data_IF_191279294417
#
_entry.id   IF_191279294417
#
_cell.length_a   1.000
_cell.length_b   1.000
_cell.length_c   1.000
_cell.angle_alpha   90.00
_cell.angle_beta   90.00
_cell.angle_gamma   90.00
#
_symmetry.space_group_name_H-M   'P 1'
#
loop_
_entity.id
_entity.type
_entity.pdbx_description
1 polymer ?
#
# COMPACT_ATOMS: atom_id res chain seq x y z
N UNK A 1 -23.50 14.39 -22.47
CA UNK A 1 -21.85 14.67 -22.07
C UNK A 1 -21.81 14.19 -20.78
N UNK A 2 -21.42 13.20 -20.69
CA UNK A 2 -20.43 12.21 -18.61
C UNK A 2 -20.37 13.28 -18.44
N UNK A 3 -20.25 14.04 -16.83
CA UNK A 3 -19.49 14.67 -16.64
C UNK A 3 -18.14 13.52 -16.02
N UNK A 4 -16.63 13.32 -16.84
CA UNK A 4 -16.17 11.96 -15.57
C UNK A 4 -15.62 12.38 -14.65
N UNK A 5 -16.72 11.79 -13.64
CA UNK A 5 -16.39 11.84 -12.04
C UNK A 5 -14.44 11.53 -12.17
N UNK A 6 -14.13 12.76 -11.19
CA UNK A 6 -12.43 12.83 -11.09
C UNK A 6 -12.59 11.51 -9.42
N UNK A 7 -12.08 10.04 -9.48
CA UNK A 7 -12.04 9.44 -8.78
C UNK A 7 -11.49 9.87 -7.78
N UNK A 8 -10.46 11.00 -7.80
CA UNK A 8 -9.78 12.05 -6.59
C UNK A 8 -10.96 11.90 -5.30
N UNK A 9 -12.64 12.53 -5.78
CA UNK A 9 -13.69 13.00 -5.40
C UNK A 9 -13.79 11.16 -4.74
N UNK A 10 -13.31 9.79 -4.95
CA UNK A 10 -13.74 8.54 -3.96
C UNK A 10 -13.19 8.94 -3.53
N UNK A 11 -11.62 8.81 -3.10
CA UNK A 11 -10.57 8.43 -2.23
C UNK A 11 -10.95 8.95 -1.28
N UNK A 12 -10.73 9.87 -0.55
CA UNK A 12 -10.62 10.55 0.46
C UNK A 12 -11.90 10.21 1.33
N UNK A 13 -12.97 10.71 0.61
CA UNK A 13 -14.37 10.26 1.37
C UNK A 13 -14.59 8.63 2.12
N UNK A 14 -13.33 7.69 0.79
CA UNK A 14 -13.30 6.17 0.87
C UNK A 14 -12.55 5.97 2.47
N UNK A 15 -11.41 6.71 2.20
CA UNK A 15 -10.73 6.57 3.21
C UNK A 15 -11.56 6.58 4.95
N UNK A 16 -11.75 7.85 4.73
CA UNK A 16 -12.66 8.48 5.98
C UNK A 16 -14.06 7.19 6.43
N UNK A 17 -14.49 6.84 5.45
CA UNK A 17 -15.57 5.53 5.92
C UNK A 17 -14.43 4.55 6.32
N UNK A 18 -13.76 4.36 5.24
CA UNK A 18 -12.66 2.66 6.19
C UNK A 18 -12.13 3.16 7.28
N UNK A 19 -12.02 4.41 7.05
CA UNK A 19 -10.98 4.47 9.11
C UNK A 19 -12.38 4.62 10.13
N UNK A 20 -13.31 5.04 9.88
CA UNK A 20 -14.72 5.19 11.47
C UNK A 20 -14.60 4.19 10.89
N UNK A 21 -15.03 2.99 10.04
CA UNK A 21 -15.58 1.62 10.10
C UNK A 21 -14.25 0.47 10.98
N UNK A 22 -12.90 0.88 10.96
CA UNK A 22 -12.02 0.11 11.31
C UNK A 22 -11.73 0.49 12.73
N UNK A 23 -11.96 2.09 13.02
CA UNK A 23 -11.96 2.73 14.28
C UNK A 23 -13.10 1.75 15.02
N UNK A 24 -14.84 1.37 15.09
CA UNK A 24 -15.62 1.24 15.54
C UNK A 24 -15.34 -0.70 15.49
N UNK A 25 -15.22 -1.02 14.85
CA UNK A 25 -14.53 -2.47 14.77
C UNK A 25 -13.06 -2.46 15.74
N UNK A 26 -12.31 -1.88 15.51
CA UNK A 26 -11.41 -1.99 17.18
C UNK A 26 -11.87 -1.48 18.75
N UNK A 27 -12.61 -0.94 18.44
CA UNK A 27 -13.13 -0.25 19.43
C UNK A 27 -14.20 -1.85 20.16
N UNK A 28 -14.90 -1.87 19.25
CA UNK A 28 -15.49 -3.60 19.67
C UNK A 28 -14.62 -4.56 19.89
N UNK A 29 -13.69 -4.80 19.04
CA UNK A 29 -12.57 -5.59 19.42
C UNK A 29 -11.65 -5.67 20.84
N UNK A 30 -11.19 -4.16 21.25
CA UNK A 30 -10.59 -4.06 21.90
C UNK A 30 -11.04 -3.60 23.49
N UNK A 31 -12.51 -3.54 23.56
CA UNK A 31 -13.47 -3.57 24.87
C UNK A 31 -13.56 -5.29 24.62
N UNK A 32 -13.50 -5.94 24.23
CA UNK A 32 -13.72 -7.47 24.14
C UNK A 32 -12.29 -8.52 24.13
N UNK A 33 -11.07 -7.77 24.63
CA UNK A 33 -10.31 -8.73 24.42
C UNK A 33 -10.14 -9.20 25.39
N UNK A 34 -9.05 -10.87 25.48
CA UNK A 34 -8.50 -11.04 26.51
C UNK A 34 -7.01 -10.90 26.33
N UNK A 35 -6.51 -10.31 27.70
CA UNK A 35 -4.62 -10.20 27.59
C UNK A 35 -3.78 -10.95 26.77
N UNK A 36 -3.37 -10.23 25.81
CA UNK A 36 -2.62 -11.38 24.52
C UNK A 36 -0.95 -11.71 25.55
N UNK A 37 -0.71 -12.65 25.68
CA UNK A 37 0.53 -13.50 26.61
C UNK A 37 1.70 -12.56 25.79
N UNK A 38 2.15 -11.99 26.81
CA UNK A 38 3.57 -12.01 26.42
C UNK A 38 4.18 -13.10 26.08
N UNK A 39 4.74 -13.16 24.50
CA UNK A 39 5.48 -14.19 24.32
C UNK A 39 7.12 -13.61 24.42
N UNK A 40 8.07 -14.41 25.00
CA UNK A 40 9.15 -14.53 24.81
C UNK A 40 9.90 -14.22 23.59
N UNK A 41 11.18 -12.78 23.76
CA UNK A 41 11.75 -12.10 22.98
C UNK A 41 12.49 -13.51 22.04
N UNK A 42 12.43 -14.30 21.21
CA UNK A 42 12.82 -15.04 20.09
C UNK A 42 13.63 -14.52 18.60
N UNK A 43 14.20 -15.26 18.43
CA UNK A 43 14.66 -14.86 16.81
C UNK A 43 13.79 -14.81 15.86
N UNK A 44 12.50 -15.37 16.00
CA UNK A 44 11.69 -15.25 15.10
C UNK A 44 10.91 -13.93 15.24
N UNK A 45 10.33 -13.73 16.06
CA UNK A 45 9.77 -12.38 16.69
C UNK A 45 10.74 -11.10 16.48
N UNK A 46 12.06 -10.86 16.62
CA UNK A 46 13.20 -10.33 16.27
C UNK A 46 12.92 -9.70 14.50
N UNK A 47 13.59 -11.30 14.01
CA UNK A 47 13.07 -11.14 12.49
C UNK A 47 12.00 -10.85 12.28
N UNK A 48 10.65 -11.42 12.49
CA UNK A 48 9.42 -10.36 11.87
C UNK A 48 9.46 -8.87 12.09
N UNK A 49 10.00 -8.49 13.57
CA UNK A 49 10.19 -6.87 13.40
C UNK A 49 11.22 -6.40 12.57
N UNK A 50 11.68 -6.84 12.46
CA UNK A 50 12.92 -6.17 11.31
C UNK A 50 11.95 -6.38 9.93
N UNK A 51 11.76 -7.24 9.37
CA UNK A 51 10.95 -7.47 8.10
C UNK A 51 9.63 -6.55 8.00
N UNK A 52 9.54 -6.32 9.13
CA UNK A 52 7.88 -4.84 9.20
C UNK A 52 8.72 -4.13 9.35
N UNK A 53 9.54 -3.93 9.66
CA UNK A 53 10.64 -2.31 9.72
C UNK A 53 10.52 -1.87 8.41
N UNK A 54 11.80 -2.94 7.53
CA UNK A 54 11.98 -2.65 6.06
C UNK A 54 10.70 -2.43 5.03
N UNK A 55 9.57 -3.45 5.91
CA UNK A 55 8.45 -3.55 4.99
C UNK A 55 7.91 -1.92 4.62
N UNK A 56 7.79 -1.04 5.72
CA UNK A 56 7.40 0.44 6.27
C UNK A 56 8.71 1.22 5.24
N UNK A 57 9.80 0.95 5.60
CA UNK A 57 10.90 1.49 4.22
C UNK A 57 10.21 0.99 2.75
N UNK A 58 9.89 -0.39 2.75
CA UNK A 58 9.59 -0.10 0.94
C UNK A 58 8.14 0.44 0.74
N UNK A 59 7.08 0.36 1.95
CA UNK A 59 6.36 1.59 1.33
C UNK A 59 6.13 3.16 1.41
N UNK A 60 7.31 3.37 2.38
CA UNK A 60 7.51 4.77 2.26
C UNK A 60 8.10 5.61 0.73
N UNK A 61 8.97 3.97 0.35
CA UNK A 61 9.72 4.64 -1.06
C UNK A 61 8.17 4.34 -2.33
N UNK A 62 7.53 3.61 -2.38
CA UNK A 62 5.96 2.79 -3.08
C UNK A 62 5.16 4.50 -3.26
N UNK A 63 4.93 4.85 -2.28
CA UNK A 63 4.23 5.89 -1.78
C UNK A 63 4.58 7.11 -1.89
N UNK A 64 5.92 7.38 -1.38
CA UNK A 64 6.86 8.95 -1.79
C UNK A 64 6.98 9.40 -3.32
N UNK A 65 7.19 8.00 -3.97
CA UNK A 65 6.90 8.33 -5.57
C UNK A 65 5.72 9.05 -5.86
N UNK A 66 4.22 8.91 -5.08
CA UNK A 66 3.09 9.27 -5.23
C UNK A 66 3.38 10.51 -5.04
N UNK A 67 3.51 10.75 -4.01
CA UNK A 67 3.85 12.24 -3.09
C UNK A 67 4.76 13.12 -4.06
N UNK A 68 5.83 12.46 -4.36
CA UNK A 68 6.50 13.44 -5.34
C UNK A 68 6.37 13.83 -7.01
N UNK A 69 5.21 12.77 -7.61
CA UNK A 69 4.35 13.34 -8.56
C UNK A 69 3.57 14.29 -8.17
N UNK A 70 2.78 14.41 -6.89
CA UNK A 70 2.20 15.81 -6.51
C UNK A 70 2.99 17.02 -6.15
N UNK A 71 4.03 17.09 -5.79
CA UNK A 71 4.89 18.27 -5.81
C UNK A 71 5.01 18.07 -6.83
N UNK A 72 5.62 17.99 -8.24
CA UNK A 72 5.99 18.31 -9.42
C UNK A 72 5.05 18.55 -10.34
N UNK A 73 3.48 18.87 -9.71
CA UNK A 73 2.71 19.52 -10.81
C UNK A 73 2.90 18.44 -12.27
N UNK A 74 3.23 17.28 -12.46
CA UNK A 74 3.13 16.69 -13.66
C UNK A 74 1.66 16.56 -13.81
N UNK A 75 0.96 16.91 -14.76
CA UNK A 75 -0.49 16.67 -14.90
C UNK A 75 -1.94 16.74 -13.94
N UNK A 76 -2.64 15.68 -14.37
CA UNK A 76 -4.19 15.87 -13.49
C UNK A 76 -3.34 14.58 -12.39
N UNK A 77 -3.99 14.14 -11.13
CA UNK A 77 -4.06 13.34 -10.45
C UNK A 77 -3.65 11.60 -11.23
N UNK A 78 -4.54 11.84 -11.92
CA UNK A 78 -5.10 10.50 -12.75
C UNK A 78 -3.52 9.87 -13.64
N UNK A 79 -3.47 11.48 -14.35
CA UNK A 79 -2.29 11.11 -15.35
C UNK A 79 -0.69 10.91 -14.39
N UNK A 80 -0.72 11.14 -13.27
CA UNK A 80 0.55 11.27 -12.09
C UNK A 80 0.15 9.87 -11.85
N UNK A 81 -0.63 8.36 -11.76
CA UNK A 81 -0.51 7.25 -11.55
C UNK A 81 0.09 6.62 -12.75
N UNK A 82 0.12 7.27 -13.83
CA UNK A 82 0.64 6.27 -14.96
C UNK A 82 2.44 6.29 -15.07
N UNK A 83 3.04 5.56 -15.05
CA UNK A 83 4.39 5.68 -16.12
C UNK A 83 4.71 6.46 -16.94
N UNK A 84 4.96 7.41 -17.13
CA UNK A 84 5.66 8.07 -18.59
C UNK A 84 6.76 7.88 -18.80
N UNK A 85 6.87 6.96 -19.87
CA UNK A 85 7.82 5.92 -20.31
C UNK A 85 8.79 6.97 -21.31
N UNK A 86 7.96 8.55 -22.14
CA UNK A 86 9.19 9.14 -22.88
C UNK A 86 9.06 10.70 -22.52
N UNK A 87 9.42 11.31 -22.14
CA UNK A 87 9.35 12.51 -22.47
C UNK A 87 10.71 13.31 -22.49
N UNK A 88 11.43 14.26 -23.23
CA UNK A 88 12.51 14.84 -23.38
C UNK A 88 12.09 16.41 -22.70
N UNK A 89 12.40 16.21 -21.62
CA UNK A 89 12.51 17.81 -21.03
C UNK A 89 13.36 18.00 -19.85
N UNK A 90 14.29 18.96 -19.65
CA UNK A 90 15.12 19.32 -18.72
C UNK A 90 15.68 18.98 -17.31
N UNK A 91 16.97 18.92 -16.91
CA UNK A 91 17.59 18.76 -16.08
C UNK A 91 17.03 18.92 -14.31
N UNK A 92 15.93 18.76 -13.61
CA UNK A 92 16.40 18.58 -11.70
C UNK A 92 16.23 17.47 -11.32
N UNK A 93 17.04 17.35 -10.01
CA UNK A 93 17.06 15.87 -9.22
C UNK A 93 15.94 15.82 -8.70
N UNK A 94 14.96 15.99 -8.45
CA UNK A 94 13.37 15.64 -8.58
C UNK A 94 13.31 14.68 -8.96
N UNK A 95 13.64 15.33 -10.89
CA UNK A 95 12.94 13.97 -11.59
C UNK A 95 14.09 12.77 -12.01
N UNK A 96 15.54 13.26 -11.93
CA UNK A 96 16.45 11.76 -11.01
C UNK A 96 15.89 10.95 -10.52
N UNK A 97 15.05 11.19 -9.67
CA UNK A 97 14.51 10.70 -8.15
C UNK A 97 12.99 9.78 -8.77
N UNK A 98 12.86 10.58 -9.30
CA UNK A 98 11.48 10.33 -10.06
C UNK A 98 11.40 8.81 -11.13
N UNK A 99 12.47 9.10 -11.97
CA UNK A 99 13.07 8.35 -12.92
C UNK A 99 13.22 6.53 -12.19
N UNK A 100 14.11 7.38 -11.06
CA UNK A 100 14.62 6.11 -10.17
C UNK A 100 13.73 5.26 -9.40
N UNK A 101 12.47 6.17 -8.59
CA UNK A 101 11.47 5.45 -8.24
C UNK A 101 10.40 4.63 -9.40
N UNK A 102 10.53 5.15 -10.61
CA UNK A 102 9.44 4.67 -11.42
C UNK A 102 10.28 3.11 -11.88
N UNK A 103 11.48 3.82 -11.94
CA UNK A 103 11.81 1.86 -12.42
C UNK A 103 12.36 0.72 -11.51
N UNK A 104 12.24 1.22 -10.20
CA UNK A 104 12.05 0.50 -9.37
C UNK A 104 11.06 -0.24 -8.47
N UNK A 105 9.82 0.67 -8.71
CA UNK A 105 8.48 0.47 -8.03
C UNK A 105 8.16 -0.99 -8.14
N UNK A 106 8.19 -1.37 -9.25
CA UNK A 106 7.71 -3.06 -9.27
C UNK A 106 8.42 -4.19 -8.57
N UNK A 107 9.88 -3.59 -8.35
CA UNK A 107 10.80 -4.48 -7.55
C UNK A 107 10.13 -4.41 -6.18
N UNK A 108 10.03 -3.15 -5.92
CA UNK A 108 10.29 -2.56 -4.31
C UNK A 108 8.89 -3.30 -4.02
N UNK A 109 7.81 -3.02 -4.89
CA UNK A 109 6.40 -3.29 -4.86
C UNK A 109 5.72 -4.63 -4.36
N UNK A 110 7.17 -5.63 -5.39
CA UNK A 110 6.64 -7.20 -4.67
C UNK A 110 7.71 -7.42 -3.72
N UNK A 111 8.69 -7.17 -3.40
CA UNK A 111 9.61 -7.09 -2.35
C UNK A 111 8.58 -6.58 -0.93
N UNK A 112 8.22 -5.36 -1.06
CA UNK A 112 7.17 -4.90 0.02
C UNK A 112 6.22 -6.21 0.08
N UNK A 113 5.23 -6.28 -0.63
CA UNK A 113 4.45 -7.76 -0.70
C UNK A 113 5.11 -9.25 0.04
N UNK A 114 6.37 -9.63 -0.26
CA UNK A 114 7.03 -10.48 0.64
C UNK A 114 7.55 -10.53 2.11
N UNK A 115 7.85 -9.00 2.16
CA UNK A 115 8.23 -8.50 3.10
C UNK A 115 6.95 -8.13 4.39
N UNK A 116 6.04 -8.00 4.22
CA UNK A 116 5.24 -7.58 4.87
C UNK A 116 4.49 -9.02 5.04
N UNK A 117 3.93 -10.23 4.16
CA UNK A 117 3.95 -11.27 4.53
C UNK A 117 4.39 -12.22 5.12
N UNK A 118 5.90 -11.95 5.35
CA UNK A 118 6.81 -12.17 5.98
C UNK A 118 6.72 -11.73 7.82
N UNK A 119 6.33 -10.87 7.57
CA UNK A 119 6.66 -10.15 8.90
C UNK A 119 5.08 -10.64 9.38
N UNK A 120 3.97 -10.47 8.79
CA UNK A 120 2.49 -11.13 9.44
C UNK A 120 2.84 -12.58 9.55
N UNK A 121 3.58 -13.99 8.94
CA UNK A 121 3.45 -14.90 9.21
C UNK A 121 4.56 -15.18 10.61
N UNK A 122 5.15 -14.63 10.97
CA UNK A 122 6.11 -14.36 12.05
C UNK A 122 5.54 -14.13 13.37
N UNK A 123 4.82 -13.06 13.20
CA UNK A 123 3.74 -12.41 14.39
C UNK A 123 3.37 -13.38 15.29
N UNK A 124 3.30 -14.84 14.86
CA UNK A 124 2.26 -15.55 15.54
C UNK A 124 1.35 -16.19 15.76
N UNK A 125 0.76 -17.02 15.85
CA UNK A 125 -1.17 -17.19 16.22
C UNK A 125 -1.70 -16.29 17.51
N UNK A 126 -0.86 -16.02 18.37
CA UNK A 126 -1.97 -15.84 19.66
C UNK A 126 -2.08 -14.13 19.11
N UNK A 127 -1.39 -13.26 18.40
CA UNK A 127 -1.23 -12.03 18.30
C UNK A 127 -2.57 -11.81 16.11
N UNK A 128 -3.09 -12.57 16.40
CA UNK A 128 -4.52 -12.81 15.09
C UNK A 128 -5.45 -12.01 15.47
N UNK A 129 -6.19 -11.06 15.07
CA UNK A 129 -6.75 -10.45 15.06
C UNK A 129 -7.64 -9.83 13.94
N UNK A 130 -9.01 -9.88 13.42
CA UNK A 130 -9.49 -9.75 12.32
C UNK A 130 -9.15 -8.49 11.64
N UNK A 131 -8.33 -7.76 11.96
CA UNK A 131 -7.32 -6.77 10.69
C UNK A 131 -6.54 -7.55 10.07
N UNK A 132 -5.52 -8.28 10.43
CA UNK A 132 -4.33 -8.89 10.50
C UNK A 132 -4.72 -10.09 9.56
N UNK A 133 -6.40 -10.74 9.65
CA UNK A 133 -6.89 -11.78 8.65
C UNK A 133 -7.27 -10.67 7.02
N UNK A 134 -8.53 -9.66 7.30
CA UNK A 134 -8.19 -8.84 6.14
C UNK A 134 -6.89 -7.67 5.57
N UNK A 135 -6.16 -7.86 6.43
CA UNK A 135 -4.72 -7.03 5.67
C UNK A 135 -4.07 -8.12 4.91
N UNK A 136 -4.31 -9.43 5.33
CA UNK A 136 -3.28 -10.71 4.62
C UNK A 136 -4.41 -10.80 3.07
N UNK A 137 -5.57 -10.49 3.31
CA UNK A 137 -6.82 -10.88 2.20
C UNK A 137 -5.75 -9.67 1.09
N UNK A 138 -5.79 -8.42 1.17
CA UNK A 138 -5.67 -7.06 0.64
C UNK A 138 -4.21 -7.31 0.32
N UNK A 139 -3.10 -7.75 0.95
CA UNK A 139 -1.81 -7.99 0.38
C UNK A 139 -1.43 -9.38 -0.68
N UNK A 140 -2.03 -10.61 -0.39
CA UNK A 140 -2.46 -11.62 -1.33
C UNK A 140 -3.14 -10.94 -2.62
N UNK A 141 -4.57 -9.72 -2.57
CA UNK A 141 -4.89 -9.38 -3.85
C UNK A 141 -4.00 -8.33 -4.43
N UNK A 142 -2.83 -7.60 -3.73
CA UNK A 142 -1.98 -6.21 -4.55
C UNK A 142 -0.83 -7.23 -4.79
N UNK A 143 -0.52 -8.48 -4.33
CA UNK A 143 0.05 -9.38 -5.05
C UNK A 143 -0.05 -10.12 -6.45
N UNK A 144 -1.25 -10.54 -6.78
CA UNK A 144 -1.79 -10.92 -7.42
C UNK A 144 -2.36 -9.82 -8.73
N UNK A 145 -3.07 -8.69 -8.17
CA UNK A 145 -3.33 -8.02 -9.08
C UNK A 145 -2.12 -7.42 -9.54
N UNK A 146 -1.38 -6.89 -9.00
CA UNK A 146 -0.14 -6.52 -9.00
C UNK A 146 0.96 -7.22 -10.44
N UNK A 147 1.03 -8.58 -10.64
CA UNK A 147 1.38 -9.67 -11.35
C UNK A 147 0.38 -9.63 -12.05
N UNK A 148 -0.79 -9.38 -12.17
CA UNK A 148 -2.03 -9.45 -13.45
C UNK A 148 -1.22 -8.51 -14.43
N UNK A 149 -0.91 -7.20 -13.88
CA UNK A 149 -0.84 -6.10 -14.63
C UNK A 149 0.06 -6.11 -15.01
N UNK A 150 1.44 -6.62 -14.80
CA UNK A 150 2.82 -6.67 -15.56
C UNK A 150 2.61 -8.01 -16.02
N UNK A 151 2.21 -8.77 -16.20
CA UNK A 151 1.61 -9.75 -17.31
C UNK A 151 0.39 -9.46 -18.13
N UNK A 152 -0.71 -9.21 -17.74
CA UNK A 152 -1.23 -8.60 -19.23
C UNK A 152 -1.11 -7.53 -19.88
N UNK A 153 -0.59 -5.94 -19.38
CA UNK A 153 -0.19 -4.89 -19.98
C UNK A 153 0.76 -4.26 -19.91
N UNK A 154 1.62 -4.17 -21.26
CA UNK A 154 2.58 -3.43 -21.54
C UNK A 154 2.52 -1.73 -20.76
N UNK A 155 3.84 -1.55 -20.80
CA UNK A 155 3.38 0.08 -19.90
C UNK A 155 3.10 1.04 -20.54
N UNK A 156 3.23 1.40 -22.14
CA UNK A 156 2.20 1.53 -22.83
C UNK A 156 0.59 2.15 -22.65
N UNK A 157 0.34 0.78 -22.52
CA UNK A 157 -1.44 0.62 -22.27
C UNK A 157 -1.85 0.43 -21.05
N UNK A 158 -1.09 1.05 -19.81
CA UNK A 158 -1.40 1.04 -18.56
C UNK A 158 -1.89 2.22 -18.46
N UNK A 159 -1.61 3.74 -19.27
CA UNK A 159 -2.56 4.97 -19.44
C UNK A 159 -3.67 4.85 -19.76
N UNK A 160 -4.02 3.58 -20.71
CA UNK A 160 -5.74 3.68 -20.73
C UNK A 160 -6.51 3.14 -19.99
N UNK A 161 -5.41 2.46 -19.06
CA UNK A 161 -6.61 1.58 -17.79
C UNK A 161 -6.37 1.92 -16.49
N UNK A 162 -6.04 3.53 -16.45
CA UNK A 162 -5.58 4.38 -15.47
C UNK A 162 -6.47 3.96 -14.04
N UNK A 163 -8.07 3.71 -14.15
CA UNK A 163 -8.61 3.03 -13.37
C UNK A 163 -8.14 1.86 -12.45
N UNK A 164 -7.13 1.22 -12.98
CA UNK A 164 -6.95 -0.15 -12.81
C UNK A 164 -6.06 -0.53 -11.09
N UNK A 165 -4.92 0.47 -12.25
CA UNK A 165 -4.06 1.29 -11.01
C UNK A 165 -4.73 2.19 -9.84
N UNK A 166 -5.99 2.77 -9.74
CA UNK A 166 -6.72 3.51 -8.70
C UNK A 166 -6.98 2.34 -7.91
N UNK A 167 -7.50 0.87 -8.35
CA UNK A 167 -8.10 0.30 -7.02
C UNK A 167 -6.91 -0.12 -6.09
N UNK A 168 -5.67 -0.18 -6.77
CA UNK A 168 -4.58 -0.98 -6.06
C UNK A 168 -3.91 0.19 -4.99
N UNK A 169 -4.70 1.33 -5.20
CA UNK A 169 -4.39 3.01 -4.11
C UNK A 169 -5.48 2.90 -3.45
N UNK A 170 -6.88 2.22 -3.75
CA UNK A 170 -7.59 2.35 -2.26
C UNK A 170 -7.70 1.04 -1.28
N UNK A 171 -7.09 -0.19 -2.37
CA UNK A 171 -6.52 -1.51 -1.55
C UNK A 171 -4.65 -1.20 -0.49
N UNK A 172 -4.20 -0.24 -0.94
CA UNK A 172 -3.28 0.33 -0.25
C UNK A 172 -3.71 0.96 1.05
N UNK A 173 -4.35 1.90 0.92
CA UNK A 173 -4.89 2.59 1.93
C UNK A 173 -5.88 1.96 2.94
N UNK A 174 -6.67 0.62 2.72
CA UNK A 174 -6.86 -0.44 3.23
C UNK A 174 -5.79 -0.83 4.45
N UNK A 175 -4.92 -1.37 3.31
CA UNK A 175 -3.62 -2.22 4.15
C UNK A 175 -3.26 -1.29 5.10
N UNK A 176 -3.05 -0.20 4.95
CA UNK A 176 -2.05 0.67 5.92
C UNK A 176 -3.17 1.40 6.89
N UNK A 177 -4.35 0.98 7.01
CA UNK A 177 -5.34 1.58 8.01
C UNK A 177 -5.76 0.55 8.77
N UNK A 178 -6.07 -0.76 8.43
CA UNK A 178 -6.00 -2.19 9.10
C UNK A 178 -4.74 -2.50 9.29
N UNK A 179 -3.14 -2.02 9.04
CA UNK A 179 -2.37 -2.33 9.56
C UNK A 179 -2.39 -1.63 11.29
N UNK A 180 -2.30 -0.37 10.90
CA UNK A 180 -2.30 1.06 12.23
C UNK A 180 -3.06 0.18 13.67
N UNK A 181 -4.57 -0.55 13.21
CA UNK A 181 -5.51 -0.70 14.51
C UNK A 181 -5.20 -1.93 14.67
N UNK A 182 -4.78 -2.71 13.39
CA UNK A 182 -4.62 -4.38 14.14
C UNK A 182 -3.00 -4.42 14.89
N UNK A 183 -1.77 -3.72 14.77
CA UNK A 183 -0.97 -3.06 15.50
C UNK A 183 -1.38 -2.84 16.87
N UNK A 184 -1.97 -1.78 17.67
CA UNK A 184 -2.76 -1.53 18.19
C UNK A 184 -4.12 -1.97 19.00
N UNK A 185 -4.37 -3.67 18.49
CA UNK A 185 -4.71 -4.78 19.32
C UNK A 185 -3.58 -5.58 19.99
N UNK A 186 -2.61 -5.47 19.54
CA UNK A 186 -1.54 -6.71 19.81
C UNK A 186 -0.86 -6.48 20.75
#
# INVERSE_FOLDING_TARGET
MSEKSDPKRGLVPFAIVVTILSLLLFVYLYLGRAPVPEEEEGFLAELGEGLGGVGIYALALIYGRSVLKMILNQGTLLQRFIPDYYQDISVSASRRALNFLNRTHKLVGAAAVGLLLGHAMLMGTARWNPFLVMLLVLLVWQGLFGLFLVIRFPPSSLKRYGYMVHAQLFSGVMIGIFAAFGHLLV
#
